data_IF_818727098369
#
_entry.id   IF_818727098369
#
_cell.length_a   1.000
_cell.length_b   1.000
_cell.length_c   1.000
_cell.angle_alpha   90.00
_cell.angle_beta   90.00
_cell.angle_gamma   90.00
#
_symmetry.space_group_name_H-M   'P 1'
#
loop_
_entity.id
_entity.type
_entity.pdbx_description
1 polymer ?
#
# COMPACT_ATOMS: atom_id res chain seq x y z
N UNK A 1 16.22 -17.24 18.64
CA UNK A 1 16.42 -16.95 17.42
C UNK A 1 15.30 -17.41 16.61
N UNK A 2 14.87 -18.86 16.59
CA UNK A 2 14.46 -19.81 16.31
C UNK A 2 12.77 -19.73 16.28
N UNK A 3 12.41 -19.39 17.61
CA UNK A 3 10.95 -18.93 17.15
C UNK A 3 10.14 -17.98 16.71
N UNK A 4 10.86 -16.99 16.58
CA UNK A 4 10.09 -15.42 16.28
C UNK A 4 10.85 -15.61 14.23
N UNK A 5 11.79 -16.81 13.79
CA UNK A 5 11.90 -17.09 12.30
C UNK A 5 10.71 -17.69 12.44
N UNK A 6 10.12 -18.66 13.20
CA UNK A 6 9.34 -19.56 12.38
C UNK A 6 7.64 -18.94 12.10
N UNK A 7 7.85 -17.91 13.08
CA UNK A 7 6.64 -17.15 13.29
C UNK A 7 6.30 -16.39 11.50
N UNK A 8 7.44 -15.52 11.40
CA UNK A 8 7.50 -14.88 10.20
C UNK A 8 7.34 -15.71 8.84
N UNK A 9 7.92 -16.89 9.11
CA UNK A 9 7.54 -17.60 7.79
C UNK A 9 6.45 -17.88 7.98
N UNK A 10 5.57 -18.58 8.96
CA UNK A 10 4.23 -19.07 9.06
C UNK A 10 3.16 -17.94 8.42
N UNK A 11 3.42 -16.97 8.69
CA UNK A 11 2.79 -15.20 8.58
C UNK A 11 3.15 -15.56 6.71
N UNK A 12 3.79 -15.35 6.48
CA UNK A 12 4.71 -15.26 5.34
C UNK A 12 4.12 -16.54 4.47
N UNK A 13 3.73 -17.38 4.90
CA UNK A 13 3.16 -18.51 4.36
C UNK A 13 1.71 -18.41 4.40
N UNK A 14 0.88 -18.19 5.47
CA UNK A 14 -0.10 -17.80 5.09
C UNK A 14 -0.99 -16.75 4.50
N UNK A 15 -0.20 -15.66 4.38
CA UNK A 15 -0.59 -14.51 3.50
C UNK A 15 -0.13 -15.44 1.55
N UNK A 16 0.63 -15.77 1.60
CA UNK A 16 1.21 -16.65 0.70
C UNK A 16 -0.11 -17.76 0.04
N UNK A 17 -0.88 -18.20 0.96
CA UNK A 17 -1.64 -19.82 0.89
C UNK A 17 -3.00 -18.53 0.41
N UNK A 18 -3.44 -18.07 1.21
CA UNK A 18 -4.50 -16.85 0.83
C UNK A 18 -4.73 -16.38 -0.74
N UNK A 19 -3.66 -15.40 -1.05
CA UNK A 19 -3.18 -14.79 -2.56
C UNK A 19 -3.46 -16.03 -3.07
N UNK A 20 -2.71 -17.18 -3.54
CA UNK A 20 -2.74 -18.32 -4.14
C UNK A 20 -4.52 -19.20 -4.18
N UNK A 21 -4.64 -19.16 -2.86
CA UNK A 21 -6.15 -19.62 -3.23
C UNK A 21 -7.20 -18.75 -4.23
N UNK A 22 -6.98 -17.39 -3.36
CA UNK A 22 -7.82 -15.87 -4.43
C UNK A 22 -7.64 -15.90 -5.98
N UNK A 23 -6.23 -16.05 -6.06
CA UNK A 23 -6.07 -16.21 -7.42
C UNK A 23 -5.96 -17.75 -8.51
N UNK A 24 -6.03 -19.13 -7.98
CA UNK A 24 -6.77 -19.70 -8.14
C UNK A 24 -8.35 -19.58 -8.61
N UNK A 25 -9.10 -19.01 -7.63
CA UNK A 25 -10.40 -18.46 -7.75
C UNK A 25 -10.58 -18.09 -9.00
N UNK A 26 -9.80 -17.44 -9.52
CA UNK A 26 -9.62 -16.71 -10.69
C UNK A 26 -9.23 -17.81 -11.99
N UNK A 27 -8.41 -18.38 -12.21
CA UNK A 27 -7.55 -19.10 -13.40
C UNK A 27 -8.33 -19.93 -13.41
N UNK A 28 -8.65 -20.81 -12.13
CA UNK A 28 -9.52 -21.99 -12.70
C UNK A 28 -9.87 -21.46 -14.51
N UNK A 29 -10.75 -22.83 -14.75
CA UNK A 29 -11.70 -22.46 -15.89
C UNK A 29 -12.68 -22.49 -15.27
N UNK A 30 -13.71 -21.99 -15.00
CA UNK A 30 -14.58 -21.60 -14.75
C UNK A 30 -15.99 -21.99 -15.49
N UNK A 31 -15.42 -22.52 -17.17
CA UNK A 31 -16.10 -22.37 -17.76
C UNK A 31 -16.84 -24.31 -18.40
N UNK A 32 -18.08 -24.36 -17.51
CA UNK A 32 -18.52 -25.57 -17.33
C UNK A 32 -19.26 -26.08 -16.45
N UNK A 33 -18.75 -24.94 -15.08
CA UNK A 33 -19.03 -25.19 -14.04
C UNK A 33 -20.47 -24.04 -13.69
N UNK A 34 -21.57 -24.41 -13.04
CA UNK A 34 -22.97 -23.80 -12.73
C UNK A 34 -22.82 -22.85 -12.58
N UNK A 35 -23.68 -21.80 -13.00
CA UNK A 35 -22.90 -20.10 -12.55
C UNK A 35 -23.27 -19.76 -11.05
N UNK A 36 -24.17 -20.54 -10.55
CA UNK A 36 -23.99 -19.77 -9.10
C UNK A 36 -22.88 -20.32 -8.31
N UNK A 37 -21.86 -21.65 -8.97
CA UNK A 37 -20.26 -21.96 -8.33
C UNK A 37 -19.17 -20.95 -8.94
N UNK A 38 -19.73 -20.21 -10.36
CA UNK A 38 -18.98 -19.18 -10.60
C UNK A 38 -19.24 -17.89 -9.76
N UNK A 39 -20.13 -17.86 -9.57
CA UNK A 39 -20.52 -16.57 -8.32
C UNK A 39 -20.16 -16.85 -6.85
N UNK A 40 -20.26 -18.07 -6.32
CA UNK A 40 -19.53 -18.34 -5.40
C UNK A 40 -18.33 -17.94 -5.43
N UNK A 41 -17.53 -18.47 -6.50
CA UNK A 41 -15.68 -18.49 -6.37
C UNK A 41 -15.70 -16.66 -6.73
N UNK A 42 -16.19 -15.82 -6.79
CA UNK A 42 -16.39 -14.35 -6.98
C UNK A 42 -16.28 -13.79 -5.73
N UNK A 43 -17.30 -14.11 -4.87
CA UNK A 43 -17.54 -13.52 -3.78
C UNK A 43 -16.40 -14.25 -2.91
N UNK A 44 -16.34 -15.64 -2.84
CA UNK A 44 -15.02 -16.13 -2.02
C UNK A 44 -13.64 -15.34 -2.01
N UNK A 45 -13.24 -15.13 -3.55
CA UNK A 45 -11.94 -14.55 -3.82
C UNK A 45 -11.65 -13.14 -3.29
N UNK A 46 -13.36 -12.44 -3.49
CA UNK A 46 -13.12 -10.86 -2.77
C UNK A 46 -13.67 -10.81 -1.18
N UNK A 47 -13.65 -12.21 -0.64
CA UNK A 47 -13.84 -12.05 1.21
C UNK A 47 -12.52 -12.61 1.61
N UNK A 48 -11.42 -13.48 0.91
CA UNK A 48 -10.45 -13.24 0.96
C UNK A 48 -9.24 -12.36 1.10
N UNK A 49 -9.61 -11.22 0.03
CA UNK A 49 -8.46 -10.70 -0.27
C UNK A 49 -9.30 -8.98 0.80
N UNK A 50 -10.38 -9.40 1.27
CA UNK A 50 -11.16 -8.24 2.40
C UNK A 50 -10.69 -8.66 3.82
N UNK A 51 -9.99 -9.73 3.88
CA UNK A 51 -9.97 -10.71 5.17
C UNK A 51 -8.58 -10.56 5.46
N UNK A 52 -7.58 -10.02 4.65
CA UNK A 52 -5.90 -10.54 4.09
C UNK A 52 -5.75 -8.95 4.45
N UNK A 53 -6.47 -8.07 3.70
CA UNK A 53 -6.05 -6.21 4.10
C UNK A 53 -7.08 -6.26 5.51
N UNK A 54 -7.64 -6.76 5.92
CA UNK A 54 -8.12 -6.17 7.12
C UNK A 54 -7.40 -7.05 8.51
N UNK A 55 -6.65 -8.33 8.23
CA UNK A 55 -5.80 -8.64 8.83
C UNK A 55 -4.49 -7.82 8.70
N UNK A 56 -3.94 -7.27 8.13
CA UNK A 56 -2.67 -6.45 7.63
C UNK A 56 -2.88 -5.32 8.39
N UNK A 57 -4.13 -4.10 8.29
CA UNK A 57 -4.64 -3.53 8.72
C UNK A 57 -4.62 -3.80 10.70
N UNK A 58 -5.26 -4.59 11.19
CA UNK A 58 -4.85 -5.01 12.56
C UNK A 58 -3.22 -5.10 12.93
N UNK A 59 -2.33 -6.15 11.97
CA UNK A 59 -1.33 -6.00 12.11
C UNK A 59 -0.01 -4.69 12.03
N UNK A 60 -0.14 -4.33 11.14
CA UNK A 60 -0.22 -2.32 11.39
C UNK A 60 -0.66 -1.70 12.32
N UNK A 61 -1.83 -2.17 12.76
CA UNK A 61 -2.06 -0.71 14.20
C UNK A 61 -1.40 -1.25 15.50
N UNK A 62 -0.98 -2.59 15.33
CA UNK A 62 -0.18 -3.50 16.65
C UNK A 62 1.55 -3.33 16.60
N UNK A 63 2.18 -3.41 15.30
CA UNK A 63 3.32 -3.10 15.10
C UNK A 63 3.98 -1.70 15.28
N UNK A 64 3.17 -0.92 14.81
CA UNK A 64 3.55 0.72 14.61
C UNK A 64 3.63 1.31 15.39
N UNK A 65 4.60 1.75 16.35
CA UNK A 65 4.90 2.59 17.53
C UNK A 65 4.12 3.85 17.47
N UNK A 66 4.80 4.33 16.20
CA UNK A 66 4.55 6.13 15.84
C UNK A 66 2.98 6.52 15.95
N UNK A 67 2.59 7.17 16.25
CA UNK A 67 0.70 7.15 16.26
C UNK A 67 0.67 8.35 15.08
N UNK A 68 1.12 8.68 14.55
CA UNK A 68 0.80 9.62 13.07
C UNK A 68 0.96 8.88 12.20
N UNK A 69 2.57 7.50 11.91
CA UNK A 69 2.84 6.81 11.25
C UNK A 69 1.21 5.90 11.07
N UNK A 70 0.98 5.27 12.46
CA UNK A 70 -0.02 4.64 12.28
C UNK A 70 -0.83 5.12 11.90
N UNK A 71 -1.90 6.11 11.93
CA UNK A 71 -2.55 6.92 11.54
C UNK A 71 -2.80 6.53 10.13
N UNK A 72 -1.42 7.13 9.25
CA UNK A 72 -1.42 7.10 7.72
C UNK A 72 -1.17 5.87 7.42
N UNK A 73 -0.85 4.69 7.69
CA UNK A 73 -0.55 3.44 7.64
C UNK A 73 -1.96 3.32 7.26
N UNK A 74 -2.80 2.66 8.43
CA UNK A 74 -3.81 2.63 8.62
C UNK A 74 -5.27 3.17 7.12
N UNK A 75 -4.64 4.48 7.59
CA UNK A 75 -5.70 5.18 5.95
C UNK A 75 -5.33 4.91 5.17
N UNK A 76 -4.15 4.22 4.42
CA UNK A 76 -3.47 3.68 3.20
C UNK A 76 -4.37 2.16 3.02
N UNK A 77 -4.14 1.27 4.65
CA UNK A 77 -5.27 0.08 4.41
C UNK A 77 -6.87 0.21 4.65
N UNK A 78 -7.37 1.19 4.71
CA UNK A 78 -8.74 1.79 4.66
C UNK A 78 -9.05 1.97 3.13
N UNK A 79 -8.20 2.31 2.69
CA UNK A 79 -8.52 2.89 1.27
C UNK A 79 -8.25 1.75 0.26
N UNK A 80 -7.68 0.74 0.57
CA UNK A 80 -7.00 -0.47 -0.17
C UNK A 80 -8.79 -1.20 -0.04
N UNK A 81 -9.09 -1.60 1.20
CA UNK A 81 -10.31 -2.12 2.18
C UNK A 81 -11.31 -1.21 0.71
N UNK A 82 -11.53 -0.08 0.96
CA UNK A 82 -12.46 0.50 0.23
C UNK A 82 -12.43 0.36 -1.25
N UNK A 83 -11.04 0.05 -2.20
CA UNK A 83 -11.16 -0.17 -3.15
C UNK A 83 -11.80 -1.49 -3.49
N UNK A 84 -10.83 -2.30 -2.42
CA UNK A 84 -11.70 -3.56 -3.04
C UNK A 84 -13.22 -4.08 -2.51
N UNK A 85 -14.00 -3.48 -2.14
CA UNK A 85 -15.54 -3.00 -1.41
C UNK A 85 -16.15 -3.01 -2.35
N UNK A 86 -15.94 -1.38 -2.92
CA UNK A 86 -16.16 -0.98 -4.58
C UNK A 86 -15.83 -1.63 -5.87
N UNK A 87 -14.92 -2.59 -5.80
CA UNK A 87 -14.61 -3.13 -7.19
C UNK A 87 -15.73 -4.66 -6.73
N UNK A 88 -15.90 -5.28 -5.68
CA UNK A 88 -16.34 -6.07 -5.41
C UNK A 88 -18.41 -5.64 -5.33
N UNK A 89 -18.66 -4.66 -5.12
CA UNK A 89 -20.17 -4.42 -6.19
C UNK A 89 -20.08 -4.25 -6.78
N UNK A 90 -19.14 -3.60 -7.90
CA UNK A 90 -19.45 -3.30 -9.12
C UNK A 90 -19.11 -4.51 -9.88
N UNK A 91 -18.64 -5.80 -9.54
CA UNK A 91 -18.46 -7.20 -10.14
C UNK A 91 -19.62 -8.46 -9.53
N UNK A 92 -19.53 -8.03 -8.30
CA UNK A 92 -20.81 -9.37 -7.50
C UNK A 92 -22.30 -8.60 -7.94
N UNK A 93 -22.95 -7.00 -8.50
CA UNK A 93 -24.21 -6.97 -7.49
C UNK A 93 -24.58 -6.87 -9.41
N UNK A 94 -25.31 -7.02 -9.94
CA UNK A 94 -26.42 -6.62 -11.40
C UNK A 94 -26.80 -5.35 -11.20
N UNK A 95 -26.25 -4.61 -11.51
CA UNK A 95 -26.53 -2.98 -11.52
C UNK A 95 -26.31 -2.24 -12.21
N UNK A 96 -27.28 -1.20 -12.49
CA UNK A 96 -27.72 -0.72 -13.46
C UNK A 96 -26.27 0.08 -14.42
N UNK A 97 -26.29 0.33 -15.64
CA UNK A 97 -25.01 0.79 -16.02
C UNK A 97 -24.65 2.12 -15.27
N UNK A 98 -25.36 2.99 -14.99
CA UNK A 98 -25.08 4.22 -14.31
C UNK A 98 -24.37 3.72 -13.41
N UNK A 99 -24.41 3.41 -12.59
CA UNK A 99 -24.14 2.89 -10.80
C UNK A 99 -22.84 2.15 -11.00
N UNK A 100 -22.79 1.13 -12.03
CA UNK A 100 -21.75 0.45 -12.44
C UNK A 100 -20.49 1.68 -12.93
N UNK A 101 -20.86 2.30 -13.76
CA UNK A 101 -20.21 3.46 -14.02
C UNK A 101 -19.46 4.32 -13.09
N UNK A 102 -20.51 4.40 -11.86
CA UNK A 102 -20.11 5.33 -10.83
C UNK A 102 -19.42 4.65 -10.23
N UNK A 103 -19.37 3.46 -9.64
CA UNK A 103 -18.66 2.35 -8.65
C UNK A 103 -16.97 2.67 -9.56
N UNK A 104 -16.95 2.61 -10.74
CA UNK A 104 -15.96 2.73 -11.37
C UNK A 104 -14.57 3.82 -11.39
N UNK A 105 -16.30 5.22 -11.56
CA UNK A 105 -14.95 6.50 -10.88
C UNK A 105 -14.68 6.08 -9.44
N UNK A 106 -15.20 5.67 -8.72
CA UNK A 106 -14.82 5.83 -7.08
C UNK A 106 -13.66 5.18 -6.91
N UNK A 107 -13.40 4.23 -8.02
CA UNK A 107 -11.91 3.63 -8.40
C UNK A 107 -10.17 4.45 -7.90
N UNK A 108 -10.80 5.95 -8.20
CA UNK A 108 -10.11 6.92 -8.42
C UNK A 108 -9.73 7.67 -7.04
N UNK A 109 -10.62 7.07 -5.98
CA UNK A 109 -10.15 7.92 -5.00
C UNK A 109 -9.11 7.50 -4.05
N UNK A 110 -9.02 5.88 -3.68
CA UNK A 110 -7.85 4.93 -3.46
C UNK A 110 -6.81 5.62 -4.26
N UNK A 111 -6.93 5.75 -5.40
CA UNK A 111 -5.64 5.72 -7.26
C UNK A 111 -4.74 7.28 -6.72
N UNK A 112 -5.69 8.39 -6.17
CA UNK A 112 -5.09 8.95 -5.91
C UNK A 112 -4.72 9.90 -4.56
N UNK A 113 -6.00 8.88 -3.79
CA UNK A 113 -5.31 9.48 -2.13
C UNK A 113 -4.14 8.27 -1.63
N UNK A 114 -3.99 7.25 -1.97
CA UNK A 114 -2.60 6.20 -1.64
C UNK A 114 -1.49 7.21 -1.97
N UNK A 115 -0.97 7.65 -3.19
CA UNK A 115 -0.04 8.13 -3.10
C UNK A 115 0.44 9.32 -2.40
N UNK A 116 -0.42 10.22 -2.25
CA UNK A 116 -0.31 11.35 -1.23
C UNK A 116 -0.09 11.00 0.35
N UNK A 117 -1.12 9.83 0.66
CA UNK A 117 -0.63 9.14 2.06
C UNK A 117 0.69 9.13 2.47
N UNK A 118 0.96 7.61 1.18
CA UNK A 118 2.95 7.88 1.13
C UNK A 118 3.45 8.71 0.84
N UNK A 119 3.28 9.74 0.33
CA UNK A 119 4.48 10.71 0.43
C UNK A 119 4.50 11.52 1.96
N UNK A 120 3.42 12.13 2.49
CA UNK A 120 3.00 11.90 3.74
C UNK A 120 3.50 11.32 4.93
N UNK A 121 3.34 9.76 4.63
CA UNK A 121 3.90 8.82 5.57
C UNK A 121 5.94 9.01 5.39
N UNK A 122 6.38 9.52 4.20
CA UNK A 122 7.66 9.52 4.02
C UNK A 122 8.35 10.63 5.08
N UNK A 123 7.32 11.72 4.97
CA UNK A 123 7.84 13.32 5.60
C UNK A 123 7.74 13.17 6.78
N UNK A 124 6.93 11.93 7.47
CA UNK A 124 6.47 11.97 8.84
C UNK A 124 7.28 10.99 9.49
N UNK A 125 8.51 9.60 8.57
CA UNK A 125 9.62 9.25 9.07
C UNK A 125 10.69 10.16 9.89
N UNK A 126 11.12 9.01 10.63
CA UNK A 126 12.66 9.94 11.75
C UNK A 126 12.02 11.09 12.01
N UNK A 127 10.56 11.66 12.61
CA UNK A 127 10.51 12.70 12.97
C UNK A 127 9.78 12.07 14.98
N UNK A 128 9.94 13.41 15.29
CA UNK A 128 9.01 13.43 16.61
C UNK A 128 7.97 12.96 16.78
N UNK A 129 7.45 12.29 18.24
CA UNK A 129 5.35 12.25 17.83
C UNK A 129 4.73 13.69 17.70
N UNK A 130 5.88 14.38 18.36
CA UNK A 130 5.23 15.88 18.11
C UNK A 130 5.23 16.64 16.78
N UNK A 131 5.57 16.02 15.85
CA UNK A 131 5.70 17.04 14.59
C UNK A 131 4.44 16.44 14.04
N UNK A 132 4.17 17.73 13.73
CA UNK A 132 2.92 18.31 12.41
C UNK A 132 3.57 18.24 11.08
N UNK A 133 2.72 17.66 10.43
CA UNK A 133 2.66 18.12 8.81
C UNK A 133 2.98 19.79 8.31
N UNK A 134 3.45 19.51 7.69
CA UNK A 134 3.96 21.32 7.30
C UNK A 134 2.85 21.43 6.02
N UNK A 135 2.57 22.93 6.26
CA UNK A 135 0.98 23.09 5.15
C UNK A 135 1.45 22.91 3.73
N UNK A 136 2.36 22.54 3.15
CA UNK A 136 2.70 22.18 1.98
C UNK A 136 2.09 20.76 1.75
N UNK A 137 2.60 19.87 2.66
CA UNK A 137 2.23 17.99 2.16
C UNK A 137 1.08 18.07 2.50
N UNK A 138 0.46 19.03 3.50
CA UNK A 138 -1.28 18.91 3.87
C UNK A 138 -1.92 19.52 2.48
N UNK A 139 -1.52 20.56 1.22
CA UNK A 139 -2.07 21.09 0.55
C UNK A 139 -1.82 19.96 -1.12
N UNK A 140 -1.13 18.87 -0.68
CA UNK A 140 -1.13 17.78 -1.85
C UNK A 140 -2.38 17.29 -1.90
N UNK A 141 -3.17 17.65 -1.09
CA UNK A 141 -4.65 16.88 -1.05
C UNK A 141 -5.61 17.85 -2.25
N UNK A 142 -5.22 19.07 -2.38
CA UNK A 142 -6.17 19.84 -2.85
C UNK A 142 -6.14 19.22 -4.84
N UNK A 143 -4.92 19.05 -5.21
CA UNK A 143 -4.43 18.57 -6.42
C UNK A 143 -5.25 17.24 -6.83
N UNK A 144 -5.22 16.32 -5.38
CA UNK A 144 -6.40 14.91 -5.69
C UNK A 144 -7.43 15.16 -5.81
N UNK A 145 -7.57 16.15 -4.43
CA UNK A 145 -9.10 16.26 -4.65
C UNK A 145 -10.01 16.90 -5.85
N UNK A 146 -9.41 18.14 -6.72
CA UNK A 146 -9.72 18.60 -7.88
C UNK A 146 -9.55 17.07 -8.54
N UNK A 147 -8.72 16.82 -8.88
CA UNK A 147 -8.60 16.01 -9.99
C UNK A 147 -9.76 14.58 -10.16
N UNK A 148 -10.21 14.29 -8.70
CA UNK A 148 -10.76 13.50 -8.21
C UNK A 148 -12.28 13.79 -8.85
N UNK A 149 -12.70 14.63 -8.26
CA UNK A 149 -13.92 15.24 -8.72
C UNK A 149 -14.10 15.61 -10.45
N UNK A 150 -13.04 15.85 -10.96
CA UNK A 150 -12.89 15.68 -12.21
C UNK A 150 -13.35 14.60 -13.06
N UNK A 151 -13.26 13.82 -12.40
CA UNK A 151 -13.30 12.01 -12.67
C UNK A 151 -14.72 11.77 -12.21
N UNK A 152 -15.29 12.23 -11.22
CA UNK A 152 -16.76 11.52 -10.61
C UNK A 152 -17.33 12.62 -11.32
N UNK A 153 -17.03 14.36 -11.84
CA UNK A 153 -18.07 14.54 -13.21
C UNK A 153 -17.88 14.40 -14.39
N UNK A 154 -16.84 13.34 -14.86
CA UNK A 154 -16.77 13.13 -16.48
C UNK A 154 -18.09 13.05 -17.19
N UNK A 155 -18.76 12.60 -16.78
CA UNK A 155 -20.26 12.83 -17.12
C UNK A 155 -20.71 13.87 -18.05
N UNK A 156 -20.48 14.84 -17.48
CA UNK A 156 -20.42 16.35 -17.99
C UNK A 156 -19.81 17.17 -18.67
N UNK A 157 -18.39 16.37 -18.77
CA UNK A 157 -17.46 16.91 -19.68
C UNK A 157 -16.72 16.11 -20.43
N UNK A 158 -16.90 14.97 -20.35
CA UNK A 158 -16.09 13.70 -21.48
C UNK A 158 -14.44 13.77 -21.48
N UNK A 159 -13.77 14.75 -20.42
CA UNK A 159 -12.28 14.84 -20.59
C UNK A 159 -11.41 13.75 -20.25
N UNK A 160 -12.11 13.11 -19.30
CA UNK A 160 -11.03 12.02 -18.54
C UNK A 160 -11.34 11.26 -19.32
N UNK A 161 -12.44 10.69 -19.40
CA UNK A 161 -12.83 8.94 -20.55
C UNK A 161 -14.16 9.65 -21.50
N UNK A 162 -14.28 9.36 -22.51
CA UNK A 162 -14.90 9.45 -23.63
C UNK A 162 -15.06 7.76 -23.94
N UNK A 163 -16.75 7.85 -23.30
CA UNK A 163 -17.66 6.81 -23.02
C UNK A 163 -18.00 6.43 -24.50
N UNK A 164 -17.99 5.18 -25.11
CA UNK A 164 -19.41 5.33 -25.87
C UNK A 164 -19.96 4.42 -25.30
N UNK A 165 -21.90 5.06 -26.34
CA UNK A 165 -22.86 4.12 -26.07
C UNK A 165 -23.12 2.93 -26.74
N UNK A 166 -23.68 1.98 -26.15
CA UNK A 166 -23.79 1.85 -24.84
C UNK A 166 -23.16 1.45 -23.74
N UNK A 167 -23.09 1.68 -22.60
CA UNK A 167 -21.91 2.14 -21.60
C UNK A 167 -21.48 0.28 -21.98
N UNK A 168 -20.21 0.34 -22.32
CA UNK A 168 -19.48 -0.86 -21.80
C UNK A 168 -18.49 -0.58 -21.95
N UNK A 169 -17.41 -2.09 -21.21
CA UNK A 169 -15.85 -1.25 -20.80
C UNK A 169 -14.81 -0.63 -21.69
N UNK A 170 -15.94 -0.11 -22.84
CA UNK A 170 -14.93 0.32 -24.18
C UNK A 170 -14.85 2.13 -24.41
N UNK A 171 -13.76 2.26 -23.81
CA UNK A 171 -13.59 4.07 -23.15
C UNK A 171 -12.30 4.47 -24.13
N UNK A 172 -12.22 5.65 -24.03
CA UNK A 172 -10.93 6.29 -24.83
C UNK A 172 -10.09 7.30 -23.37
N UNK A 173 -9.18 7.29 -23.53
CA UNK A 173 -8.73 8.14 -22.50
C UNK A 173 -8.99 9.58 -23.15
N UNK A 174 -9.12 10.46 -22.16
CA UNK A 174 -8.93 11.63 -22.68
C UNK A 174 -7.50 12.65 -22.32
N UNK A 175 -7.48 14.05 -22.52
CA UNK A 175 -6.47 14.49 -22.16
C UNK A 175 -6.47 15.00 -20.37
N UNK A 176 -6.93 14.74 -19.72
CA UNK A 176 -7.16 15.08 -18.36
C UNK A 176 -7.12 13.80 -17.74
N UNK A 177 -7.14 12.62 -18.57
CA UNK A 177 -6.35 11.40 -17.39
C UNK A 177 -5.01 11.66 -17.30
N UNK A 178 -4.10 11.86 -18.49
CA UNK A 178 -2.56 12.20 -18.47
C UNK A 178 -2.26 12.96 -17.13
N UNK A 179 -3.22 14.24 -16.74
CA UNK A 179 -3.04 14.42 -15.49
C UNK A 179 -3.17 13.81 -14.12
N UNK A 180 -3.96 13.02 -14.42
CA UNK A 180 -3.93 12.23 -13.45
C UNK A 180 -3.47 11.21 -12.81
N UNK A 181 -2.88 10.75 -14.29
CA UNK A 181 -1.76 9.40 -14.41
C UNK A 181 -0.29 10.19 -13.66
N UNK A 182 -0.08 11.55 -14.63
CA UNK A 182 0.72 12.37 -14.05
C UNK A 182 0.69 12.90 -12.51
N UNK A 183 0.01 13.39 -11.95
CA UNK A 183 0.04 13.37 -10.43
C UNK A 183 0.42 11.97 -9.78
N UNK A 184 -0.31 11.28 -9.53
CA UNK A 184 0.07 9.71 -8.82
C UNK A 184 1.68 9.41 -9.22
N UNK A 185 2.45 9.37 -10.69
CA UNK A 185 3.86 9.40 -10.96
C UNK A 185 4.68 10.54 -10.04
N UNK A 186 3.89 11.37 -9.95
CA UNK A 186 5.14 12.76 -8.89
C UNK A 186 4.66 12.42 -7.72
N UNK A 187 3.61 11.95 -7.46
CA UNK A 187 3.93 12.11 -5.85
C UNK A 187 4.61 9.72 -5.23
N UNK A 188 4.71 9.57 -6.06
CA UNK A 188 5.18 8.71 -6.20
C UNK A 188 6.73 8.77 -6.52
N UNK A 189 7.44 8.73 -7.04
CA UNK A 189 8.53 9.79 -7.34
C UNK A 189 9.17 11.00 -6.34
N UNK A 190 8.47 11.56 -5.46
CA UNK A 190 8.36 12.70 -4.75
C UNK A 190 8.79 11.69 -3.31
N UNK A 191 7.67 10.59 -3.09
CA UNK A 191 7.81 9.83 -1.94
C UNK A 191 9.55 9.49 -2.35
N UNK A 192 9.88 8.75 -3.21
CA UNK A 192 10.71 8.05 -3.14
C UNK A 192 12.07 9.16 -2.93
N UNK A 193 11.98 10.38 -4.07
CA UNK A 193 12.85 11.11 -3.59
C UNK A 193 13.15 11.79 -2.57
N UNK A 194 12.43 11.57 -1.57
CA UNK A 194 12.34 12.14 -0.12
C UNK A 194 13.36 11.16 0.85
N UNK A 195 12.88 9.60 0.25
CA UNK A 195 13.47 8.45 1.11
C UNK A 195 14.87 8.89 0.95
N UNK A 196 15.21 8.87 -0.33
CA UNK A 196 16.84 8.81 -0.95
C UNK A 196 17.54 10.13 -0.27
N UNK A 197 16.93 11.15 -0.15
CA UNK A 197 17.76 12.17 0.51
C UNK A 197 17.91 12.25 1.95
N UNK A 198 16.58 11.47 2.53
CA UNK A 198 16.26 11.66 3.83
C UNK A 198 17.42 10.13 4.50
N UNK A 199 17.73 9.22 3.70
CA UNK A 199 18.46 7.87 3.60
C UNK A 199 20.11 7.94 3.56
N UNK A 200 20.95 8.99 4.61
CA UNK A 200 22.39 9.40 4.58
C UNK A 200 23.11 8.35 4.93
N UNK A 201 22.42 7.17 5.61
CA UNK A 201 23.07 6.30 5.75
C UNK A 201 23.20 4.87 5.36
N UNK A 202 24.57 4.66 4.40
CA UNK A 202 24.82 3.39 3.81
C UNK A 202 24.02 2.22 3.88
N UNK A 203 23.44 1.90 5.04
CA UNK A 203 22.97 0.78 5.43
C UNK A 203 21.36 0.49 5.15
N UNK A 204 20.87 1.90 5.33
CA UNK A 204 19.18 1.68 4.85
C UNK A 204 19.29 2.52 3.22
N UNK A 205 20.43 2.89 3.03
CA UNK A 205 20.46 2.65 1.05
C UNK A 205 20.69 1.32 0.81
N UNK A 206 21.12 0.62 1.09
CA UNK A 206 21.29 -0.61 0.60
C UNK A 206 20.19 -2.01 0.46
N UNK A 207 19.33 -1.21 1.96
CA UNK A 207 17.60 -1.71 1.60
C UNK A 207 16.35 -1.10 1.07
N UNK A 208 17.02 -0.11 0.31
CA UNK A 208 15.61 0.67 -0.49
C UNK A 208 15.30 -0.14 -1.31
N UNK A 209 15.78 -0.67 -2.02
CA UNK A 209 15.25 -1.85 -3.10
C UNK A 209 14.24 -2.41 -2.72
N UNK A 210 14.26 -3.10 -1.60
CA UNK A 210 13.39 -3.84 -0.99
C UNK A 210 12.17 -3.26 -0.88
N UNK A 211 11.44 -1.64 -0.59
CA UNK A 211 9.99 -1.37 -1.11
C UNK A 211 10.09 -0.97 -2.23
N UNK A 212 11.20 -0.38 -3.02
CA UNK A 212 10.95 0.28 -4.15
C UNK A 212 10.54 -0.93 -5.34
N UNK A 213 11.40 -2.39 -5.36
CA UNK A 213 10.69 -3.21 -6.18
C UNK A 213 9.51 -3.45 -6.31
N UNK A 214 8.40 -3.74 -5.65
CA UNK A 214 6.87 -3.99 -5.65
C UNK A 214 6.68 -2.33 -6.07
N UNK A 215 7.20 -1.19 -6.25
CA UNK A 215 6.26 -0.39 -6.92
C UNK A 215 6.71 0.01 -8.22
N UNK A 216 8.14 -0.61 -8.50
CA UNK A 216 8.63 -0.71 -10.27
C UNK A 216 7.87 -1.55 -10.68
N UNK A 217 7.64 -3.23 -10.44
CA UNK A 217 6.70 -3.85 -10.59
C UNK A 217 5.66 -3.66 -11.33
N UNK A 218 5.10 -2.64 -10.03
CA UNK A 218 3.40 -2.05 -10.57
C UNK A 218 3.51 -1.50 -11.50
N UNK A 219 4.47 -0.22 -11.69
CA UNK A 219 4.70 0.66 -12.97
C UNK A 219 4.71 -0.12 -14.39
N UNK A 220 5.71 -1.62 -14.13
CA UNK A 220 5.62 -2.21 -15.39
C UNK A 220 4.21 -2.78 -15.52
N UNK A 221 4.13 -3.69 -14.41
CA UNK A 221 2.38 -4.06 -15.10
C UNK A 221 1.84 -3.16 -15.36
N UNK A 222 1.66 -2.19 -15.10
CA UNK A 222 0.56 -0.98 -15.34
C UNK A 222 0.72 -0.72 -16.70
N UNK A 223 2.07 -0.63 -17.42
CA UNK A 223 1.89 -0.29 -18.64
C UNK A 223 1.91 -1.62 -19.71
N UNK A 224 2.14 -2.32 -19.21
CA UNK A 224 1.91 -3.88 -19.85
C UNK A 224 0.22 -4.23 -20.16
N UNK A 225 -0.44 -3.78 -18.96
CA UNK A 225 -2.02 -3.99 -18.62
C UNK A 225 -2.24 -3.27 -19.64
N UNK A 226 -1.92 -1.68 -19.81
CA UNK A 226 -2.42 -0.84 -20.51
C UNK A 226 -2.21 -1.14 -22.19
N UNK A 227 -1.00 -1.67 -23.07
CA UNK A 227 -0.88 -2.10 -23.92
C UNK A 227 -1.21 -3.85 -24.07
N UNK A 228 -2.55 -3.69 -23.00
CA UNK A 228 -3.32 -4.87 -23.83
C UNK A 228 -2.93 -6.42 -23.90
N UNK A 229 -1.57 -6.22 -23.08
CA UNK A 229 -0.80 -7.64 -23.11
C UNK A 229 -1.35 -8.78 -22.85
N UNK A 230 -1.41 -10.32 -23.71
CA UNK A 230 -2.67 -11.41 -23.17
C UNK A 230 -2.39 -12.02 -21.66
N UNK A 231 -0.86 -12.33 -21.65
CA UNK A 231 -0.82 -13.35 -20.66
C UNK A 231 -0.99 -12.20 -19.45
N UNK A 232 -1.12 -10.82 -19.05
CA UNK A 232 -1.62 -10.31 -18.15
C UNK A 232 -2.88 -9.86 -18.38
N UNK A 233 -3.41 -9.73 -18.99
CA UNK A 233 -4.60 -10.23 -18.77
C UNK A 233 -5.85 -11.18 -18.25
N UNK A 234 -4.98 -11.95 -18.65
CA UNK A 234 -5.36 -13.42 -18.58
C UNK A 234 -5.04 -14.04 -16.95
N UNK A 235 -4.19 -13.81 -16.56
CA UNK A 235 -3.74 -14.49 -15.51
C UNK A 235 -3.28 -13.18 -14.13
N UNK A 236 -2.81 -11.90 -14.44
CA UNK A 236 -3.17 -10.76 -13.29
C UNK A 236 -4.27 -10.06 -13.57
N UNK A 237 -5.22 -10.16 -14.87
CA UNK A 237 -6.07 -9.03 -14.83
C UNK A 237 -6.79 -8.57 -14.29
N UNK A 238 -6.90 -8.26 -12.47
CA UNK A 238 -7.60 -7.79 -11.56
C UNK A 238 -6.52 -6.41 -11.24
N UNK A 239 -6.46 -5.36 -12.07
CA UNK A 239 -5.49 -4.37 -11.67
C UNK A 239 -5.69 -4.00 -10.47
N UNK A 240 -6.94 -3.87 -9.90
CA UNK A 240 -7.38 -3.15 -8.26
C UNK A 240 -6.43 -3.87 -7.22
N UNK A 241 -6.73 -5.74 -7.37
CA UNK A 241 -5.81 -6.19 -6.36
C UNK A 241 -4.07 -6.49 -6.86
N UNK A 242 -3.86 -6.15 -7.69
CA UNK A 242 -2.05 -5.85 -7.93
C UNK A 242 -1.94 -4.91 -7.45
N UNK A 243 -2.89 -3.65 -7.54
CA UNK A 243 -2.16 -2.32 -6.80
C UNK A 243 -1.98 -2.59 -5.58
N UNK A 244 -3.23 -3.19 -4.74
CA UNK A 244 -3.00 -2.87 -3.46
C UNK A 244 -2.41 -4.45 -2.62
N UNK A 245 -1.55 -5.21 -3.40
CA UNK A 245 -0.67 -5.74 -3.21
C UNK A 245 0.43 -5.56 -3.42
N UNK A 246 0.69 -4.55 -4.41
CA UNK A 246 2.29 -4.14 -4.52
C UNK A 246 2.56 -2.58 -3.74
N UNK A 247 1.82 -2.52 -3.61
CA UNK A 247 1.66 -1.22 -2.24
C UNK A 247 1.53 -1.46 -1.03
N UNK A 248 0.76 -3.38 -0.49
CA UNK A 248 1.08 -3.38 0.73
C UNK A 248 2.54 -3.99 0.53
N UNK A 249 3.03 -4.58 -0.29
CA UNK A 249 4.50 -5.43 -0.59
C UNK A 249 5.19 -4.35 -0.10
N UNK A 250 5.62 -3.34 -0.81
CA UNK A 250 6.18 -1.82 -0.37
C UNK A 250 6.02 -0.93 0.73
N UNK A 251 5.08 -1.06 1.46
CA UNK A 251 4.86 -0.82 2.57
C UNK A 251 5.22 -1.36 4.12
N UNK A 252 5.00 -2.72 3.65
CA UNK A 252 5.78 -4.12 4.18
C UNK A 252 7.34 -3.99 4.55
N UNK A 253 8.02 -3.63 3.20
CA UNK A 253 8.92 -3.80 3.03
C UNK A 253 10.12 -2.53 3.32
N UNK A 254 9.37 -1.42 3.54
CA UNK A 254 9.44 -0.15 4.21
C UNK A 254 9.76 -0.30 5.79
N UNK A 255 8.43 -1.28 6.60
CA UNK A 255 8.69 -1.73 7.46
C UNK A 255 9.92 -2.62 7.92
N UNK A 256 9.93 -3.34 7.48
CA UNK A 256 10.95 -4.45 7.49
C UNK A 256 12.41 -4.35 7.06
N UNK A 257 12.37 -2.86 6.29
CA UNK A 257 14.08 -2.14 6.16
C UNK A 257 14.94 -1.29 7.34
N UNK A 258 13.75 -0.96 8.08
CA UNK A 258 13.77 -0.29 9.26
C UNK A 258 13.44 1.37 8.73
N UNK A 259 12.86 1.96 7.78
CA UNK A 259 12.98 3.01 7.32
C UNK A 259 11.47 3.35 7.88
N UNK A 260 10.68 2.48 8.45
CA UNK A 260 9.24 2.83 9.17
C UNK A 260 9.52 2.43 10.66
N UNK A 261 9.73 2.99 11.47
CA UNK A 261 9.65 2.42 12.76
C UNK A 261 8.67 1.22 13.36
N UNK A 262 9.06 0.49 13.31
CA UNK A 262 7.95 -1.23 14.10
C UNK A 262 8.56 -1.38 15.63
N UNK A 263 7.60 -1.83 15.97
CA UNK A 263 8.04 -2.62 17.36
C UNK A 263 9.30 -3.63 17.20
N UNK A 264 9.08 -4.38 16.27
CA UNK A 264 10.25 -5.37 15.74
C UNK A 264 11.45 -4.75 15.54
N UNK A 265 11.56 -3.87 14.73
CA UNK A 265 12.37 -3.42 14.61
C UNK A 265 13.50 -2.58 15.60
N UNK A 266 12.90 -1.96 16.59
CA UNK A 266 13.67 -1.68 18.38
C UNK A 266 14.09 -2.78 19.06
N UNK A 267 13.35 -3.91 18.92
CA UNK A 267 13.72 -5.00 19.67
C UNK A 267 15.34 -5.78 19.00
N UNK A 268 15.19 -5.55 17.45
CA UNK A 268 16.69 -5.88 16.91
C UNK A 268 17.78 -5.03 17.05
N UNK A 269 17.65 -3.85 16.88
CA UNK A 269 18.34 -2.56 17.47
C UNK A 269 18.95 -2.73 18.77
N UNK A 270 17.51 -2.41 19.36
CA UNK A 270 18.15 -2.62 20.70
C UNK A 270 19.19 -3.76 21.62
N UNK A 271 18.78 -5.30 21.09
CA UNK A 271 19.39 -5.95 20.96
C UNK A 271 20.76 -6.38 20.58
N UNK A 272 21.04 -5.32 19.40
CA UNK A 272 22.22 -5.83 18.68
C UNK A 272 23.07 -4.38 19.08
N UNK A 273 22.63 -3.56 19.61
CA UNK A 273 23.32 -2.65 20.22
C UNK A 273 23.86 -2.67 21.43
N UNK A 274 23.27 -3.71 22.35
CA UNK A 274 23.55 -3.97 23.62
C UNK A 274 24.43 -4.94 23.38
N UNK A 275 24.42 -6.08 22.24
CA UNK A 275 25.45 -6.85 22.29
C UNK A 275 26.71 -6.82 21.39
N UNK A 276 27.07 -5.65 21.30
CA UNK A 276 28.62 -5.14 20.60
C UNK A 276 29.15 -3.93 20.54
N UNK A 277 28.41 -3.21 22.09
CA UNK A 277 29.89 -2.05 22.34
C UNK A 277 29.55 -1.37 23.78
N UNK A 278 28.47 -2.26 24.66
CA UNK A 278 28.36 -1.77 25.89
C UNK A 278 28.70 -2.58 27.17
N UNK A 279 29.41 -3.37 27.36
CA UNK A 279 30.35 -3.82 28.62
C UNK A 279 30.69 -2.91 29.16
N UNK A 280 31.50 -1.91 27.92
CA UNK A 280 32.67 -1.05 28.93
C UNK A 280 32.20 0.12 28.82
N UNK A 281 30.76 0.65 28.38
CA UNK A 281 30.43 2.10 29.06
C UNK A 281 29.22 1.69 29.60
N UNK A 282 28.67 0.64 30.04
CA UNK A 282 27.96 0.55 31.28
C UNK A 282 28.95 0.61 32.08
N UNK A 283 29.95 -0.30 32.44
CA UNK A 283 30.76 0.22 33.57
C UNK A 283 31.51 1.23 33.48
N UNK A 284 31.48 2.18 32.76
CA UNK A 284 32.39 3.21 33.02
C UNK A 284 30.91 3.91 33.42
N UNK A 285 30.07 3.94 32.68
CA UNK A 285 28.84 4.77 33.55
C UNK A 285 28.32 4.44 34.70
N UNK A 286 28.03 3.06 35.66
CA UNK A 286 28.29 2.75 36.47
C UNK A 286 29.23 3.24 37.54
N UNK A 287 30.68 3.05 36.86
CA UNK A 287 31.78 3.72 38.05
C UNK A 287 31.67 5.31 37.80
N UNK A 288 31.02 5.93 37.01
CA UNK A 288 30.56 7.40 37.53
C UNK A 288 29.52 7.26 38.04
N UNK A 289 28.49 6.58 38.01
CA UNK A 289 27.51 7.19 38.71
C UNK A 289 27.74 6.59 40.77
N UNK A 290 28.25 5.94 40.51
CA UNK A 290 29.19 5.48 42.14
C UNK A 290 30.24 6.64 42.56
N UNK A 291 30.75 7.21 41.66
CA UNK A 291 31.52 8.29 42.23
C UNK A 291 30.71 9.34 42.75
N UNK A 292 29.69 9.48 41.68
CA UNK A 292 28.21 10.51 42.48
C UNK A 292 27.47 10.35 43.60
N UNK A 293 27.72 8.98 44.09
CA UNK A 293 26.90 9.08 45.25
C UNK A 293 27.31 9.29 46.25
N UNK A 294 26.35 10.41 47.33
CA UNK A 294 27.15 10.70 48.81
C UNK A 294 27.34 9.59 49.57
N UNK A 295 28.88 10.03 50.11
CA UNK A 295 29.36 8.91 50.78
C UNK A 295 28.70 9.50 51.87
N UNK A 296 27.55 8.91 53.28
CA UNK A 296 27.11 8.79 54.46
C UNK A 296 28.60 8.49 54.91
#
# INVERSE_FOLDING_TARGET
MGQRRREQVQRGCAVGTVVLLAWLCRVLPLEGLPSGLQEACGILRSLLYLSLFAGWGISLYNRTVHPQVRRLLLNVDLLMLFWILVRTLRFQLNTPPEIDRMLWYFYYAPMLGIPVLCVQLVLTVDRSERYRLSAWARMLWLPSAVLLELVLTNDLHRQVFRLQQPWNENYQYGWLFGLVVGWIVICILLAFGIIAHKSRNPRILRRLPLPAIPMVLLGVYAVLYGFHFPLIRQFLGDMTIVHCLMTAASLEGGLRCGLIQSNTGYEELSLSSLSTSDHGQLEELLDDLNEWAPKE
#
